data_IF_262720329794
#
_entry.id   IF_262720329794
#
_cell.length_a   1.000
_cell.length_b   1.000
_cell.length_c   1.000
_cell.angle_alpha   90.00
_cell.angle_beta   90.00
_cell.angle_gamma   90.00
#
_symmetry.space_group_name_H-M   'P 1'
#
loop_
_entity.id
_entity.type
_entity.pdbx_description
1 polymer ?
#
# COMPACT_ATOMS: atom_id res chain seq x y z
N UNK A 1 14.85 38.88 -35.44
CA UNK A 1 12.95 37.56 -36.01
C UNK A 1 13.81 36.79 -34.88
N UNK A 2 13.27 36.73 -33.85
CA UNK A 2 13.74 35.17 -32.79
C UNK A 2 12.36 35.22 -32.42
N UNK A 3 12.01 34.03 -32.78
CA UNK A 3 11.08 33.31 -32.17
C UNK A 3 10.60 32.55 -30.77
N UNK A 4 10.36 32.74 -29.89
CA UNK A 4 10.47 32.69 -28.17
C UNK A 4 9.52 31.37 -28.45
N UNK A 5 10.13 29.70 -27.97
CA UNK A 5 9.20 28.50 -28.03
C UNK A 5 9.31 28.42 -26.59
N UNK A 6 8.44 28.75 -25.90
CA UNK A 6 7.75 28.61 -24.32
C UNK A 6 7.24 27.29 -24.28
N UNK A 7 7.19 25.98 -23.98
CA UNK A 7 6.89 25.07 -23.65
C UNK A 7 6.19 25.07 -22.76
N UNK A 8 5.05 25.51 -22.66
CA UNK A 8 4.51 24.78 -21.25
C UNK A 8 4.53 23.35 -20.55
N UNK A 9 5.00 23.27 -19.85
CA UNK A 9 4.69 21.98 -19.60
C UNK A 9 3.57 21.77 -18.93
N UNK A 10 2.31 21.33 -19.71
CA UNK A 10 1.50 21.36 -19.01
C UNK A 10 1.14 19.92 -17.42
N UNK A 11 1.70 20.15 -16.79
CA UNK A 11 1.62 19.43 -15.87
C UNK A 11 -0.14 18.67 -15.87
N UNK A 12 -0.30 17.70 -16.39
CA UNK A 12 -1.80 16.64 -16.94
C UNK A 12 -2.18 16.33 -14.92
N UNK A 13 -2.61 16.94 -13.80
CA UNK A 13 -3.10 16.64 -13.08
C UNK A 13 -4.16 16.74 -13.47
N UNK A 14 -4.94 15.54 -14.03
CA UNK A 14 -6.36 15.15 -14.00
C UNK A 14 -7.06 14.72 -12.85
N UNK A 15 -8.47 15.33 -11.82
CA UNK A 15 -8.64 15.11 -10.80
C UNK A 15 -9.29 13.57 -10.06
N UNK A 16 -8.14 13.32 -9.18
CA UNK A 16 -8.04 12.21 -8.56
C UNK A 16 -9.49 11.99 -8.36
N UNK A 17 -10.09 10.80 -8.60
CA UNK A 17 -11.16 10.23 -8.14
C UNK A 17 -11.58 9.66 -7.16
N UNK A 18 -13.07 10.27 -6.65
CA UNK A 18 -13.07 10.25 -4.68
C UNK A 18 -12.69 8.43 -4.80
N UNK A 19 -11.81 8.14 -3.57
CA UNK A 19 -11.41 7.20 -3.30
C UNK A 19 -12.67 5.79 -2.84
N UNK A 20 -11.99 4.80 -3.08
CA UNK A 20 -12.60 3.85 -3.25
C UNK A 20 -12.40 3.27 -2.02
N UNK A 21 -13.40 2.56 -1.17
CA UNK A 21 -12.99 1.97 0.10
C UNK A 21 -12.89 1.00 0.30
N UNK A 22 -11.31 0.81 0.89
CA UNK A 22 -10.97 -1.04 1.31
C UNK A 22 -10.77 -1.81 2.22
N UNK A 23 -11.55 -2.57 2.47
CA UNK A 23 -11.71 -3.87 3.72
C UNK A 23 -12.97 -4.17 4.06
N UNK A 24 -13.19 -5.59 4.23
CA UNK A 24 -14.65 -6.21 4.54
C UNK A 24 -14.87 -6.84 3.28
N UNK A 25 -15.80 -7.64 3.32
CA UNK A 25 -16.46 -8.03 1.81
C UNK A 25 -16.92 -6.83 1.27
N UNK A 26 -16.72 -7.16 0.05
CA UNK A 26 -17.32 -6.19 -0.94
C UNK A 26 -18.20 -6.97 -1.49
N UNK A 27 -19.04 -6.59 -2.49
CA UNK A 27 -19.79 -6.86 -3.28
C UNK A 27 -19.09 -7.17 -4.62
N UNK A 28 -19.18 -8.17 -5.05
CA UNK A 28 -18.40 -8.79 -6.33
C UNK A 28 -17.83 -7.29 -7.18
N UNK A 29 -19.20 -6.68 -7.64
CA UNK A 29 -19.37 -5.56 -8.47
C UNK A 29 -18.24 -4.79 -8.27
N UNK A 30 -18.39 -4.04 -7.01
CA UNK A 30 -17.39 -3.27 -6.32
C UNK A 30 -15.48 -3.61 -6.94
N UNK A 31 -15.43 -5.08 -6.59
CA UNK A 31 -13.97 -5.81 -7.23
C UNK A 31 -13.92 -5.43 -8.23
N UNK A 32 -14.87 -5.66 -9.15
CA UNK A 32 -14.91 -5.87 -10.37
C UNK A 32 -14.61 -4.10 -11.14
N UNK A 33 -15.42 -3.89 -10.21
CA UNK A 33 -15.57 -2.06 -10.89
C UNK A 33 -14.23 -1.57 -10.98
N UNK A 34 -13.65 -1.57 -9.56
CA UNK A 34 -12.01 -1.19 -8.88
C UNK A 34 -11.08 -2.23 -9.86
N UNK A 35 -11.40 -3.65 -9.88
CA UNK A 35 -9.93 -4.18 -11.38
C UNK A 35 -10.11 -3.36 -12.57
N UNK A 36 -11.18 -3.00 -13.34
CA UNK A 36 -11.62 -2.58 -14.49
C UNK A 36 -11.07 -0.97 -14.49
N UNK A 37 -11.17 -0.30 -13.69
CA UNK A 37 -10.85 1.19 -13.44
C UNK A 37 -9.27 1.07 -12.91
N UNK A 38 -8.66 0.42 -12.47
CA UNK A 38 -6.93 0.09 -12.34
C UNK A 38 -6.36 -0.26 -14.03
N UNK A 39 -7.14 -1.39 -14.71
CA UNK A 39 -6.73 -1.63 -15.55
C UNK A 39 -6.78 -0.93 -16.56
N UNK A 40 -7.68 0.46 -16.43
CA UNK A 40 -8.02 1.07 -17.88
C UNK A 40 -7.48 2.68 -17.66
N UNK A 41 -7.41 3.31 -16.19
CA UNK A 41 -6.59 4.53 -15.71
C UNK A 41 -5.31 3.81 -15.61
N UNK A 42 -4.51 3.16 -15.44
CA UNK A 42 -3.84 2.49 -14.91
C UNK A 42 -2.81 3.04 -13.13
N UNK A 43 -4.16 3.52 -12.93
CA UNK A 43 -4.27 3.92 -11.49
C UNK A 43 -5.23 4.66 -10.35
N UNK A 44 -5.65 3.82 -9.35
CA UNK A 44 -6.47 4.13 -8.15
C UNK A 44 -5.86 4.90 -6.84
N UNK A 45 -7.19 5.01 -6.41
CA UNK A 45 -6.82 5.69 -4.77
C UNK A 45 -7.78 5.04 -4.22
N UNK A 46 -7.48 4.35 -2.99
CA UNK A 46 -8.33 3.81 -2.12
C UNK A 46 -7.93 3.54 -1.04
N UNK A 47 -9.45 4.16 0.39
CA UNK A 47 -9.37 4.38 1.46
C UNK A 47 -8.72 3.21 2.12
N UNK A 48 -8.00 2.70 2.74
CA UNK A 48 -7.55 1.90 3.60
C UNK A 48 -8.66 1.59 4.92
N UNK A 49 -8.80 0.46 5.36
CA UNK A 49 -9.60 0.49 6.46
C UNK A 49 -9.54 -0.99 7.45
N UNK A 50 -8.60 -1.49 7.44
CA UNK A 50 -7.85 -2.37 8.01
C UNK A 50 -6.56 -2.18 8.63
N UNK A 51 -6.18 -2.96 9.93
CA UNK A 51 -5.24 -2.66 10.81
C UNK A 51 -4.10 -3.31 10.80
N UNK A 52 -4.21 -3.93 9.55
CA UNK A 52 -2.95 -5.22 9.12
C UNK A 52 -1.61 -4.63 8.91
N UNK A 53 -1.30 -3.91 8.32
CA UNK A 53 -0.44 -2.65 7.83
C UNK A 53 0.19 -1.65 8.98
N UNK A 54 -0.79 -1.86 9.74
CA UNK A 54 0.38 -0.62 11.40
C UNK A 54 1.76 -1.32 11.43
N UNK A 55 2.27 -0.22 11.71
CA UNK A 55 1.86 0.89 11.84
C UNK A 55 2.56 1.73 10.46
N UNK A 56 2.75 1.53 9.66
CA UNK A 56 2.66 2.13 8.61
C UNK A 56 1.90 2.46 7.42
N UNK A 57 0.68 1.68 7.64
CA UNK A 57 -0.50 2.17 6.40
C UNK A 57 -1.59 1.75 7.75
N UNK A 58 -2.22 3.16 8.10
CA UNK A 58 -3.35 2.81 8.92
C UNK A 58 -4.34 3.15 8.62
N UNK A 59 -5.74 2.76 9.44
CA UNK A 59 -7.12 3.03 8.88
C UNK A 59 -7.44 4.25 8.56
N UNK A 60 -8.09 4.79 7.72
CA UNK A 60 -8.60 5.60 7.16
C UNK A 60 -7.52 6.54 5.87
N UNK A 61 -6.27 5.95 6.39
CA UNK A 61 -5.03 6.86 5.09
C UNK A 61 -5.87 6.20 3.26
N UNK A 62 -5.17 7.40 2.55
CA UNK A 62 -5.63 6.87 1.43
C UNK A 62 -4.51 6.11 0.78
N UNK A 63 -4.48 5.09 -0.04
CA UNK A 63 -3.31 4.30 -0.97
C UNK A 63 -3.87 4.93 -1.93
N UNK A 64 -2.77 5.51 -2.72
CA UNK A 64 -2.46 5.50 -4.47
C UNK A 64 -2.42 3.72 -5.16
N UNK A 65 -2.46 3.38 -5.44
CA UNK A 65 -2.18 2.09 -6.10
C UNK A 65 -2.22 2.47 -7.84
N UNK A 66 -0.81 1.75 -8.15
CA UNK A 66 -0.36 1.75 -10.04
C UNK A 66 -0.42 0.37 -10.55
N UNK A 67 -1.35 0.17 -11.10
CA UNK A 67 -1.16 -1.03 -12.43
C UNK A 67 0.17 -1.26 -12.03
N UNK A 68 0.80 -2.38 -11.86
CA UNK A 68 2.51 -3.14 -12.19
C UNK A 68 2.81 -4.43 -12.82
N UNK A 69 3.33 -4.52 -13.47
CA UNK A 69 4.17 -6.03 -14.16
C UNK A 69 4.10 -6.13 -13.23
N UNK A 70 3.97 -7.32 -13.14
CA UNK A 70 4.23 -8.38 -11.56
C UNK A 70 5.77 -9.12 -11.72
N UNK A 71 6.91 -8.72 -12.87
CA UNK A 71 8.11 -8.83 -13.22
C UNK A 71 8.72 -7.40 -12.39
N UNK A 72 8.01 -6.27 -12.57
CA UNK A 72 8.75 -5.39 -11.60
C UNK A 72 8.42 -5.37 -10.18
N UNK A 73 7.61 -6.35 -9.96
CA UNK A 73 7.51 -6.17 -7.96
C UNK A 73 8.32 -6.67 -7.36
N UNK A 74 9.08 -6.32 -6.05
CA UNK A 74 10.08 -6.48 -5.20
C UNK A 74 9.59 -6.92 -3.72
N UNK A 75 10.39 -7.18 -3.13
CA UNK A 75 10.28 -7.98 -2.04
C UNK A 75 10.01 -6.20 -1.23
N UNK A 76 9.32 -6.10 -0.18
CA UNK A 76 9.46 -4.73 0.25
C UNK A 76 8.44 -3.93 -0.04
N UNK A 77 8.27 -4.17 -0.91
CA UNK A 77 6.60 -3.55 -1.56
C UNK A 77 5.33 -3.27 -1.40
N UNK A 78 4.57 -2.96 -1.03
CA UNK A 78 3.10 -2.80 -0.90
C UNK A 78 2.49 -2.77 -1.46
N UNK A 79 1.21 -3.91 -2.05
CA UNK A 79 0.53 -4.37 -3.27
C UNK A 79 -0.66 -4.53 -2.67
N UNK A 80 -1.44 -4.47 -3.39
CA UNK A 80 -3.19 -4.61 -3.71
C UNK A 80 -3.52 -5.89 -4.35
N UNK A 81 -3.97 -6.41 -3.54
CA UNK A 81 -4.10 -8.29 -3.24
C UNK A 81 -5.21 -8.44 -3.68
N UNK A 82 -5.48 -8.97 -4.93
CA UNK A 82 -7.38 -9.92 -4.95
C UNK A 82 -7.07 -10.95 -4.32
N UNK A 83 -7.73 -11.64 -3.46
CA UNK A 83 -7.80 -13.14 -3.03
C UNK A 83 -9.14 -13.43 -2.51
N UNK A 84 -9.64 -14.51 -2.99
CA UNK A 84 -10.88 -14.91 -1.87
C UNK A 84 -12.28 -13.92 -2.13
N UNK A 85 -11.86 -13.34 -3.24
CA UNK A 85 -13.18 -12.26 -3.20
C UNK A 85 -12.72 -11.08 -2.36
N UNK A 86 -11.53 -10.80 -1.71
CA UNK A 86 -11.33 -9.56 -0.96
C UNK A 86 -10.06 -8.69 -1.68
N UNK A 87 -10.01 -7.38 -1.19
CA UNK A 87 -9.09 -6.72 -1.70
C UNK A 87 -8.13 -6.91 -0.81
N UNK A 88 -6.96 -6.26 -0.49
CA UNK A 88 -5.68 -7.00 0.34
C UNK A 88 -4.77 -6.17 0.16
N UNK A 89 -4.61 -5.32 1.19
CA UNK A 89 -3.58 -4.29 1.10
C UNK A 89 -2.17 -5.00 2.36
N UNK A 90 -0.98 -5.91 1.85
CA UNK A 90 -0.02 -6.10 2.38
C UNK A 90 1.04 -5.79 1.52
N UNK A 91 2.40 -6.27 2.04
CA UNK A 91 4.16 -6.36 1.82
C UNK A 91 4.20 -7.25 1.68
N UNK A 92 5.02 -7.48 0.34
CA UNK A 92 5.50 -8.56 -0.26
C UNK A 92 6.97 -9.11 0.88
N UNK A 93 7.01 -9.84 1.07
CA UNK A 93 8.14 -10.64 1.94
C UNK A 93 9.13 -11.92 1.67
N UNK A 94 8.51 -12.48 0.52
CA UNK A 94 9.52 -12.99 -0.29
C UNK A 94 9.28 -13.31 -1.95
N UNK A 95 10.08 -13.62 -2.87
CA UNK A 95 9.40 -13.80 -3.98
C UNK A 95 10.30 -14.69 -4.60
N UNK A 96 9.44 -15.74 -4.88
CA UNK A 96 10.18 -17.36 -5.24
C UNK A 96 10.05 -17.35 -7.17
N UNK A 97 10.69 -17.47 -7.80
CA UNK A 97 10.82 -17.86 -9.51
C UNK A 97 11.33 -18.99 -9.71
N UNK A 98 11.46 -19.99 -8.93
CA UNK A 98 12.33 -21.47 -8.69
C UNK A 98 11.41 -22.70 -9.73
N UNK A 99 9.96 -22.15 -9.89
CA UNK A 99 9.07 -22.71 -10.93
C UNK A 99 8.53 -22.80 -11.89
N UNK A 100 9.08 -21.72 -12.87
CA UNK A 100 8.35 -21.71 -13.92
C UNK A 100 7.44 -20.69 -13.65
N UNK A 101 6.96 -19.94 -12.57
CA UNK A 101 5.77 -19.09 -12.56
C UNK A 101 6.34 -18.37 -10.83
N UNK A 102 6.47 -17.20 -11.30
CA UNK A 102 6.83 -16.27 -9.91
C UNK A 102 5.53 -16.54 -8.79
N UNK A 103 6.08 -16.75 -7.70
CA UNK A 103 4.95 -16.87 -6.51
C UNK A 103 5.54 -15.82 -5.28
N UNK A 104 4.31 -15.22 -5.16
CA UNK A 104 5.18 -14.19 -3.59
C UNK A 104 4.36 -14.51 -2.61
N UNK A 105 5.47 -14.43 -1.72
CA UNK A 105 4.61 -14.13 -0.13
C UNK A 105 4.32 -12.92 0.65
N UNK A 106 3.52 -12.81 0.84
CA UNK A 106 2.81 -11.09 1.39
C UNK A 106 2.40 -11.41 2.73
N UNK A 107 2.46 -10.43 3.90
CA UNK A 107 1.98 -10.36 4.94
C UNK A 107 1.23 -9.05 5.19
N UNK A 108 0.97 -8.44 5.93
CA UNK A 108 0.17 -7.56 6.90
C UNK A 108 1.15 -7.63 7.73
N UNK A 109 2.18 -6.10 8.13
CA UNK A 109 2.94 -6.00 8.96
C UNK A 109 2.75 -6.16 10.50
N UNK A 110 1.63 -5.74 10.62
CA UNK A 110 1.09 -5.73 12.09
C UNK A 110 0.47 -6.59 12.29
N UNK A 111 0.50 -8.15 11.44
CA UNK A 111 -0.22 -9.70 11.69
C UNK A 111 1.36 -10.74 11.78
N UNK A 112 0.89 -11.78 12.97
CA UNK A 112 2.23 -12.62 13.56
C UNK A 112 2.00 -13.64 11.76
N UNK A 113 1.19 -14.12 11.57
CA UNK A 113 0.77 -14.90 10.38
C UNK A 113 1.15 -14.36 9.22
N UNK A 114 1.07 -15.11 8.14
CA UNK A 114 1.34 -14.99 6.73
C UNK A 114 -0.20 -14.83 5.57
N UNK A 115 -0.53 -14.24 4.35
CA UNK A 115 -1.40 -15.01 3.66
C UNK A 115 -0.99 -15.71 2.74
N UNK A 116 -0.20 -16.79 3.12
CA UNK A 116 0.18 -18.29 2.29
C UNK A 116 0.62 -17.44 1.01
N UNK A 117 1.11 -18.34 -0.11
CA UNK A 117 1.66 -18.06 -1.16
C UNK A 117 0.68 -17.77 -2.14
N UNK A 118 1.04 -16.10 -3.05
CA UNK A 118 -0.05 -15.41 -3.96
C UNK A 118 0.51 -15.57 -5.14
N UNK A 119 0.06 -15.65 -6.03
CA UNK A 119 0.21 -15.90 -7.70
C UNK A 119 0.11 -14.21 -8.37
N UNK A 120 0.91 -14.69 -9.47
CA UNK A 120 1.25 -13.01 -10.03
C UNK A 120 -0.28 -12.35 -10.87
N UNK A 121 -1.50 -13.25 -10.87
CA UNK A 121 -2.74 -12.69 -11.43
C UNK A 121 -2.99 -12.08 -10.18
N UNK A 122 -2.75 -12.72 -8.89
CA UNK A 122 -3.70 -12.22 -8.00
C UNK A 122 -3.38 -10.80 -7.25
N UNK A 123 -2.20 -10.11 -7.86
CA UNK A 123 -1.57 -8.73 -7.56
C UNK A 123 -2.08 -7.78 -8.50
N UNK A 124 -3.23 -6.62 -8.34
CA UNK A 124 -3.67 -6.35 -8.83
C UNK A 124 -2.81 -4.88 -9.29
N UNK A 125 -2.09 -4.31 -8.67
CA UNK A 125 -1.06 -3.38 -8.49
C UNK A 125 -0.19 -2.86 -7.65
N UNK A 126 0.83 -2.31 -7.11
CA UNK A 126 1.36 -1.48 -6.32
C UNK A 126 1.40 -0.14 -5.63
N UNK A 127 1.19 -0.28 -4.43
CA UNK A 127 0.88 1.01 -4.48
C UNK A 127 2.44 1.83 -3.96
N UNK A 128 1.96 3.28 -4.42
CA UNK A 128 2.96 4.11 -4.93
C UNK A 128 2.95 5.25 -3.82
N UNK A 129 1.60 5.66 -3.25
CA UNK A 129 1.31 7.18 -1.98
C UNK A 129 0.67 6.95 -1.26
N UNK A 130 0.93 6.92 -0.02
CA UNK A 130 0.12 7.48 0.80
C UNK A 130 -0.39 8.48 1.27
N UNK A 131 -1.72 9.19 1.25
CA UNK A 131 -2.62 10.19 2.03
C UNK A 131 -2.58 10.08 3.27
N UNK A 132 -2.28 10.81 4.01
CA UNK A 132 -2.19 10.69 5.83
C UNK A 132 -2.91 11.91 6.08
N UNK A 133 -4.24 12.61 6.14
CA UNK A 133 -4.37 14.26 6.19
C UNK A 133 -3.70 14.87 5.04
N UNK A 134 -3.47 15.87 5.25
CA UNK A 134 -2.61 16.68 4.64
C UNK A 134 -1.15 15.90 4.18
N UNK A 135 -0.76 15.12 4.84
CA UNK A 135 1.12 14.32 4.81
C UNK A 135 0.40 13.80 3.35
N UNK A 136 1.68 13.76 2.64
CA UNK A 136 2.14 12.65 1.38
C UNK A 136 3.16 11.46 2.28
N UNK A 137 3.02 10.31 2.05
CA UNK A 137 3.87 9.44 2.48
C UNK A 137 4.96 8.79 0.56
N UNK A 138 5.41 9.09 -0.06
CA UNK A 138 5.95 8.35 -1.19
C UNK A 138 6.62 7.14 -0.89
N UNK A 139 6.14 6.37 -1.61
CA UNK A 139 6.79 4.74 -1.15
C UNK A 139 8.19 4.86 -1.97
N UNK A 140 8.12 5.31 -3.21
CA UNK A 140 9.20 5.18 -4.15
C UNK A 140 10.47 5.92 -3.85
N UNK A 141 10.14 6.78 -2.92
CA UNK A 141 11.37 7.72 -2.02
C UNK A 141 12.57 6.64 -1.41
N UNK A 142 13.53 6.38 -1.85
CA UNK A 142 14.43 5.80 -1.15
C UNK A 142 14.89 4.99 -0.16
N UNK A 143 14.62 6.03 0.96
CA UNK A 143 14.42 6.10 2.24
C UNK A 143 13.24 4.62 2.62
N UNK A 144 11.66 4.83 1.79
CA UNK A 144 10.88 4.09 2.14
C UNK A 144 11.11 2.74 1.87
N UNK A 145 11.49 2.47 0.37
CA UNK A 145 12.27 1.32 -0.22
C UNK A 145 13.24 0.32 0.38
N UNK A 146 13.91 1.29 0.75
CA UNK A 146 14.84 0.09 1.77
C UNK A 146 14.50 -0.27 3.46
N UNK A 147 13.61 1.47 4.02
CA UNK A 147 12.69 0.77 5.03
C UNK A 147 11.69 -0.86 5.06
N UNK A 148 10.89 -0.55 3.41
CA UNK A 148 10.17 -1.74 3.09
C UNK A 148 11.11 -3.20 3.13
N UNK A 149 12.63 -3.01 2.47
CA UNK A 149 12.82 -4.00 2.44
C UNK A 149 13.74 -4.77 3.85
N UNK A 150 13.64 -3.92 4.71
CA UNK A 150 14.14 -3.98 6.45
C UNK A 150 13.11 -5.02 6.86
N UNK A 151 11.67 -4.13 6.70
CA UNK A 151 10.65 -4.75 7.26
C UNK A 151 10.13 -6.10 6.63
N UNK A 152 10.33 -6.31 5.53
CA UNK A 152 10.53 -7.94 4.69
C UNK A 152 11.07 -8.66 5.49
N UNK A 153 12.36 -8.78 5.59
CA UNK A 153 13.70 -9.44 6.43
C UNK A 153 13.22 -9.46 7.51
N UNK A 154 12.62 -8.68 8.54
CA UNK A 154 12.11 -8.68 9.60
C UNK A 154 11.04 -9.75 10.15
N UNK A 155 10.34 -9.19 9.43
CA UNK A 155 8.65 -10.02 9.24
C UNK A 155 8.96 -11.27 8.89
N UNK A 156 10.40 -11.95 8.51
CA UNK A 156 10.17 -13.58 7.90
C UNK A 156 10.55 -13.98 9.50
N UNK A 157 11.41 -13.43 9.93
CA UNK A 157 11.94 -13.79 11.58
C UNK A 157 11.14 -13.68 12.85
N UNK A 158 9.58 -12.87 12.81
CA UNK A 158 9.24 -11.90 13.41
C UNK A 158 7.78 -13.00 14.44
N UNK A 159 7.71 -13.81 14.94
CA UNK A 159 7.04 -14.50 15.47
C UNK A 159 7.42 -13.90 16.68
N UNK A 160 8.50 -13.20 17.21
CA UNK A 160 9.27 -12.80 18.60
C UNK A 160 8.82 -11.05 18.61
N UNK A 161 8.57 -10.13 17.81
CA UNK A 161 8.80 -8.96 17.52
C UNK A 161 7.36 -8.44 17.42
N UNK A 162 6.42 -9.18 17.08
CA UNK A 162 4.88 -8.98 17.08
C UNK A 162 4.36 -8.86 18.69
N UNK A 163 4.53 -8.57 19.50
CA UNK A 163 4.15 -7.98 20.97
C UNK A 163 4.78 -6.45 21.21
N UNK A 164 6.01 -6.17 20.70
CA UNK A 164 6.64 -5.12 20.51
C UNK A 164 6.27 -4.11 19.90
N UNK A 165 5.57 -4.06 18.35
CA UNK A 165 5.20 -3.42 17.28
C UNK A 165 3.87 -3.11 17.88
N UNK A 166 2.52 -3.93 18.26
CA UNK A 166 1.60 -3.37 18.96
C UNK A 166 1.74 -2.85 20.31
N UNK A 167 2.27 -2.82 20.80
CA UNK A 167 2.69 -2.36 22.57
C UNK A 167 3.23 -1.16 21.73
N UNK A 168 4.14 -0.42 20.83
CA UNK A 168 4.63 0.63 20.27
C UNK A 168 3.40 1.36 19.36
N UNK A 169 2.42 0.79 18.82
CA UNK A 169 1.35 1.42 18.04
C UNK A 169 0.22 1.61 19.20
N UNK A 170 0.01 0.89 19.88
CA UNK A 170 -0.97 1.43 21.39
C UNK A 170 -0.22 2.62 22.06
N UNK A 171 0.62 2.54 22.35
CA UNK A 171 0.90 3.95 23.32
C UNK A 171 1.47 5.02 22.12
N UNK A 172 1.52 4.96 21.38
CA UNK A 172 2.01 6.03 20.16
C UNK A 172 0.39 7.14 19.98
N UNK A 173 -0.42 6.02 20.38
CA UNK A 173 -1.91 6.63 20.13
C UNK A 173 -2.16 7.82 20.93
N UNK A 174 -2.17 7.45 21.83
CA UNK A 174 -2.76 8.60 23.17
C UNK A 174 -1.80 9.66 23.36
N UNK A 175 -1.02 9.93 22.75
CA UNK A 175 0.28 10.89 23.20
C UNK A 175 -0.18 11.67 21.98
N UNK A 176 -0.51 11.20 20.94
CA UNK A 176 -0.74 12.08 19.53
C UNK A 176 -2.13 12.61 19.54
N UNK A 177 -3.11 12.28 20.52
CA UNK A 177 -4.11 12.91 20.76
C UNK A 177 -4.00 13.88 21.63
N UNK A 178 -3.17 13.87 22.89
CA UNK A 178 -3.06 14.78 23.82
C UNK A 178 -2.29 16.09 23.17
N UNK A 179 -1.44 15.77 22.25
CA UNK A 179 -0.49 16.83 21.47
C UNK A 179 -1.33 17.65 20.53
N UNK A 180 -2.15 17.45 19.91
CA UNK A 180 -3.74 17.19 18.98
C UNK A 180 -4.39 18.65 19.59
N UNK A 181 -4.66 18.35 20.91
CA UNK A 181 -5.53 19.17 21.64
C UNK A 181 -5.13 20.36 22.81
N UNK A 182 -3.90 20.12 22.51
CA UNK A 182 -3.27 20.99 22.97
C UNK A 182 -2.69 22.30 22.20
N UNK A 183 -2.53 21.94 20.76
CA UNK A 183 -2.64 22.56 20.01
C UNK A 183 -3.76 23.94 18.99
N UNK A 184 -4.92 23.44 19.58
CA UNK A 184 -6.31 23.82 19.28
C UNK A 184 -6.58 24.97 20.03
N UNK A 185 -5.97 25.04 21.70
CA UNK A 185 -6.28 25.88 22.51
C UNK A 185 -5.54 26.86 22.50
#
# INVERSE_FOLDING_TARGET
MKENLSEETQSNTAPLAAPAEVSGERRQDDIEVIASALAGQGRISLRVRGSSMLPWVRPGDIAVVRRTDVAHVRCGDVVLILRDKRLIVHRLVKKDGSSGATKFLAKGDAHSGDDGMIHGPEILGRVMKIYRGSRLIDLDEPRHLALGILISQFSRKSAYWYPFVRLAAVVTQPLRRMWQANRAA
#
